data_IF_880504941974
#
_entry.id   IF_880504941974
#
_cell.length_a   1.000
_cell.length_b   1.000
_cell.length_c   1.000
_cell.angle_alpha   90.00
_cell.angle_beta   90.00
_cell.angle_gamma   90.00
#
_symmetry.space_group_name_H-M   'P 1'
#
loop_
_entity.id
_entity.type
_entity.pdbx_description
1 polymer ?
#
# COMPACT_ATOMS: atom_id res chain seq x y z
N UNK A 1 38.90 3.81 -33.55
CA UNK A 1 37.56 2.93 -33.17
C UNK A 1 37.33 2.41 -31.71
N UNK A 2 36.27 3.50 -31.27
CA UNK A 2 35.87 2.81 -29.71
C UNK A 2 34.40 3.08 -29.60
N UNK A 3 34.10 1.29 -29.68
CA UNK A 3 32.06 1.26 -29.79
C UNK A 3 31.80 1.76 -28.35
N UNK A 4 30.95 2.87 -28.49
CA UNK A 4 30.28 2.98 -27.40
C UNK A 4 29.17 1.54 -26.70
N UNK A 5 29.28 1.26 -25.71
CA UNK A 5 28.16 0.02 -25.35
C UNK A 5 27.11 0.96 -24.57
N UNK A 6 25.77 0.72 -24.96
CA UNK A 6 24.53 0.65 -25.11
C UNK A 6 24.48 0.39 -23.08
N UNK A 7 23.96 0.87 -22.02
CA UNK A 7 23.47 1.60 -20.85
C UNK A 7 22.59 0.54 -20.83
N UNK A 8 22.59 -0.29 -19.61
CA UNK A 8 21.77 -1.33 -19.67
C UNK A 8 20.42 -0.83 -18.74
N UNK A 9 19.11 0.09 -19.15
CA UNK A 9 17.73 0.35 -19.21
C UNK A 9 18.23 -0.05 -17.53
N UNK A 10 18.03 0.86 -16.72
CA UNK A 10 18.23 0.48 -15.07
C UNK A 10 16.22 0.35 -15.07
N UNK A 11 16.14 -0.83 -14.50
CA UNK A 11 15.01 -1.13 -13.83
C UNK A 11 14.14 -0.07 -12.99
N UNK A 12 12.93 0.74 -13.61
CA UNK A 12 12.19 1.69 -13.14
C UNK A 12 12.07 1.22 -11.28
N UNK A 13 12.89 2.55 -10.59
CA UNK A 13 12.92 2.64 -9.16
C UNK A 13 11.56 2.64 -8.98
N UNK A 14 11.02 1.72 -7.96
CA UNK A 14 9.99 1.78 -7.31
C UNK A 14 9.42 3.52 -6.61
N UNK A 15 8.56 4.10 -7.12
CA UNK A 15 9.25 5.86 -6.80
C UNK A 15 9.45 5.30 -5.58
N UNK A 16 10.96 6.40 -4.85
CA UNK A 16 10.70 6.41 -3.56
C UNK A 16 9.54 6.95 -3.06
N UNK A 17 9.41 5.99 -1.49
CA UNK A 17 8.09 6.48 -0.69
C UNK A 17 8.03 8.26 -0.51
N UNK A 18 7.01 8.63 -1.02
CA UNK A 18 6.83 10.14 -0.89
C UNK A 18 7.29 10.33 0.95
N UNK A 19 7.94 11.33 1.28
CA UNK A 19 8.60 11.80 2.44
C UNK A 19 7.14 11.87 3.44
N UNK A 20 7.10 11.57 4.59
CA UNK A 20 6.12 10.57 5.75
C UNK A 20 5.06 9.71 5.12
N UNK A 21 5.52 8.89 4.01
CA UNK A 21 4.74 7.68 3.85
C UNK A 21 5.66 6.42 4.54
N UNK A 22 4.99 5.57 5.48
CA UNK A 22 4.82 4.59 6.19
C UNK A 22 4.56 3.28 5.65
N UNK A 23 5.92 2.50 5.72
CA UNK A 23 4.74 0.93 5.23
C UNK A 23 3.87 0.53 6.38
N UNK A 24 2.77 -0.01 5.85
CA UNK A 24 1.49 -0.73 7.03
C UNK A 24 1.02 -2.28 6.29
N UNK A 25 1.26 -2.84 7.52
CA UNK A 25 0.32 -3.87 7.02
C UNK A 25 -1.46 -3.72 7.53
N UNK A 26 -1.74 -4.64 5.98
CA UNK A 26 -2.87 -4.88 5.98
C UNK A 26 -4.05 -6.25 6.40
N UNK A 27 -4.59 -6.17 7.42
CA UNK A 27 -5.03 -7.63 8.33
C UNK A 27 -6.20 -8.40 7.88
N UNK A 28 -6.82 -9.38 8.02
CA UNK A 28 -8.09 -9.86 6.83
C UNK A 28 -8.66 -9.51 5.73
N UNK A 29 -9.69 -9.27 5.59
CA UNK A 29 -10.38 -8.82 3.71
C UNK A 29 -10.06 -9.86 2.96
N UNK A 30 -10.18 -9.49 2.01
CA UNK A 30 -10.43 -10.56 0.99
C UNK A 30 -9.41 -11.51 0.92
N UNK A 31 -9.16 -12.93 1.05
CA UNK A 31 -8.03 -13.41 0.48
C UNK A 31 -7.40 -13.57 -0.75
N UNK A 32 -8.03 -13.43 -1.56
CA UNK A 32 -7.47 -12.97 -3.10
C UNK A 32 -6.54 -11.48 -3.12
N UNK A 33 -6.76 -11.05 -2.36
CA UNK A 33 -6.37 -9.38 -2.21
C UNK A 33 -4.89 -9.22 -2.04
N UNK A 34 -3.81 -9.03 -3.11
CA UNK A 34 -2.84 -9.40 -4.61
C UNK A 34 -1.96 -8.64 -2.45
N UNK A 35 -0.59 -9.14 -2.38
CA UNK A 35 -0.17 -9.16 -1.21
C UNK A 35 1.17 -7.90 -1.63
N UNK A 36 1.37 -7.59 -2.37
CA UNK A 36 1.70 -6.15 -2.97
C UNK A 36 0.65 -5.11 -2.45
N UNK A 37 -0.71 -4.98 -2.46
CA UNK A 37 -1.12 -4.26 -2.02
C UNK A 37 -1.57 -4.34 -0.58
N UNK A 38 -1.42 -5.49 -0.30
CA UNK A 38 -1.20 -5.42 1.47
C UNK A 38 -0.12 -4.97 2.16
N UNK A 39 0.79 -4.49 1.21
CA UNK A 39 2.27 -3.42 1.61
C UNK A 39 1.91 -2.37 1.14
N UNK A 40 1.18 -1.56 1.59
CA UNK A 40 1.01 -0.06 0.85
C UNK A 40 1.45 0.86 1.82
N UNK A 41 2.51 2.16 1.02
CA UNK A 41 2.84 3.42 1.23
C UNK A 41 1.58 4.44 2.02
N UNK A 42 1.58 4.44 3.05
CA UNK A 42 0.37 5.31 3.03
C UNK A 42 1.19 6.96 4.39
N UNK A 43 0.95 7.90 4.22
CA UNK A 43 1.04 8.98 5.03
C UNK A 43 0.75 8.20 6.13
N UNK A 44 1.66 8.87 7.54
CA UNK A 44 1.65 8.63 8.76
C UNK A 44 0.21 8.89 9.52
N UNK A 45 -0.45 9.68 8.86
CA UNK A 45 -2.00 10.09 9.53
C UNK A 45 -2.61 9.58 8.82
N UNK A 46 -2.78 8.42 8.35
CA UNK A 46 -4.18 8.00 7.50
C UNK A 46 -5.17 7.22 8.55
N UNK A 47 -6.54 7.68 9.07
CA UNK A 47 -6.58 6.22 9.93
C UNK A 47 -7.66 5.45 9.20
N UNK A 48 -7.85 5.62 7.37
CA UNK A 48 -8.86 4.74 6.74
C UNK A 48 -7.85 4.48 5.46
N UNK A 49 -7.69 3.29 5.09
CA UNK A 49 -7.01 2.67 3.72
C UNK A 49 -8.56 2.18 2.88
N UNK A 50 -8.63 2.63 1.93
CA UNK A 50 -9.62 2.60 1.04
C UNK A 50 -8.67 1.95 -0.35
N UNK A 51 -9.05 0.52 -0.45
CA UNK A 51 -8.71 -0.13 -1.67
C UNK A 51 -9.26 -0.80 -3.08
N UNK A 52 -9.36 -0.23 -3.85
CA UNK A 52 -10.03 -1.12 -5.21
C UNK A 52 -9.98 -2.37 -5.44
N UNK A 53 -11.16 -3.57 -4.99
CA UNK A 53 -11.18 -4.55 -5.57
C UNK A 53 -12.12 -5.20 -5.96
N UNK A 54 -12.62 -5.86 -7.13
CA UNK A 54 -13.60 -7.11 -7.37
C UNK A 54 -14.77 -5.91 -7.61
N UNK A 55 -14.03 -4.72 -8.65
CA UNK A 55 -15.21 -3.68 -9.06
C UNK A 55 -15.68 -2.60 -7.67
N UNK A 56 -15.40 -3.00 -6.47
CA UNK A 56 -15.47 -2.46 -4.96
C UNK A 56 -14.34 -1.85 -4.80
N UNK A 57 -14.58 -1.55 -3.09
CA UNK A 57 -13.71 -0.76 -2.25
C UNK A 57 -13.53 -1.98 -1.42
N UNK A 58 -12.49 -2.10 -0.65
CA UNK A 58 -12.33 -2.50 0.66
C UNK A 58 -11.79 -1.44 1.54
N UNK A 59 -12.59 -1.28 2.69
CA UNK A 59 -12.17 -0.48 3.86
C UNK A 59 -11.64 -1.17 5.01
N UNK A 60 -10.09 -0.85 5.41
CA UNK A 60 -9.63 -0.65 6.66
C UNK A 60 -9.33 0.47 7.64
N UNK A 61 -9.72 0.13 8.68
CA UNK A 61 -9.60 1.08 9.77
C UNK A 61 -8.33 0.34 10.59
N UNK A 62 -7.23 2.12 11.00
CA UNK A 62 -6.33 1.88 11.75
C UNK A 62 -6.51 1.57 13.21
N UNK A 63 -5.91 0.22 13.22
CA UNK A 63 -6.07 -0.65 14.98
C UNK A 63 -4.80 -0.21 15.80
N UNK A 64 -3.50 -0.13 15.07
CA UNK A 64 -2.22 0.38 15.75
C UNK A 64 -1.51 1.65 14.72
N UNK A 65 -1.25 2.33 15.13
CA UNK A 65 -0.60 3.50 14.66
C UNK A 65 0.81 3.77 14.76
N UNK A 66 2.13 4.28 13.91
CA UNK A 66 2.84 4.14 14.18
C UNK A 66 3.55 5.46 15.18
N UNK A 67 2.25 6.35 15.41
CA UNK A 67 3.20 6.90 16.89
C UNK A 67 2.78 6.66 18.33
N UNK A 68 1.86 5.80 17.82
CA UNK A 68 1.67 5.14 19.46
C UNK A 68 2.64 3.34 19.52
N UNK A 69 3.00 2.79 18.93
CA UNK A 69 3.68 2.17 19.00
C UNK A 69 4.80 1.88 18.15
N UNK A 70 5.50 2.72 17.78
CA UNK A 70 6.95 2.68 16.85
C UNK A 70 7.43 1.66 15.90
N UNK A 71 6.44 1.16 15.58
CA UNK A 71 5.84 0.15 14.71
C UNK A 71 5.48 0.19 13.57
N UNK A 72 5.07 -0.65 12.66
CA UNK A 72 4.67 -0.81 11.38
C UNK A 72 3.08 -0.90 11.74
N UNK A 73 2.40 0.47 11.44
CA UNK A 73 1.01 0.37 11.22
C UNK A 73 0.21 -0.54 11.09
N UNK A 74 -1.01 -1.06 12.01
CA UNK A 74 -1.78 -2.27 11.42
C UNK A 74 -2.65 -1.74 10.88
N UNK A 75 -3.65 -2.42 9.92
CA UNK A 75 -4.82 -1.68 9.13
C UNK A 75 -6.13 -3.38 9.83
N UNK A 76 -6.98 -2.91 9.86
CA UNK A 76 -7.72 -4.29 9.73
C UNK A 76 -9.33 -4.07 9.27
N UNK A 77 -8.97 -4.87 8.07
CA UNK A 77 -10.27 -5.02 7.04
C UNK A 77 -11.72 -4.93 7.85
N UNK A 78 -12.60 -3.65 7.81
CA UNK A 78 -13.96 -3.45 8.25
C UNK A 78 -15.74 -3.81 7.47
N UNK A 79 -14.92 -3.59 5.99
CA UNK A 79 -16.04 -3.56 5.32
C UNK A 79 -15.72 -3.59 3.75
N UNK A 80 -16.82 -4.08 3.03
CA UNK A 80 -16.62 -3.75 1.31
C UNK A 80 -17.59 -3.13 1.20
N UNK A 81 -17.50 -1.86 0.05
CA UNK A 81 -18.41 -1.23 -0.60
C UNK A 81 -18.74 -1.45 -1.96
N UNK A 82 -19.65 -2.14 -2.49
CA UNK A 82 -20.36 -1.85 -3.74
C UNK A 82 -20.17 -0.94 -4.83
N UNK A 83 -19.53 -0.75 -5.96
CA UNK A 83 -19.71 0.60 -6.30
C UNK A 83 -21.40 0.74 -6.86
N UNK A 84 -22.36 1.12 -6.91
CA UNK A 84 -23.92 0.74 -7.35
C UNK A 84 -23.78 1.40 -9.30
N UNK A 85 -23.65 0.17 -9.78
CA UNK A 85 -23.80 0.73 -11.38
C UNK A 85 -24.88 0.76 -11.80
#
# INVERSE_FOLDING_TARGET
MSVSRPEPRRPRAHAAPAPGAAHVHLVGGPADLPQELRRHFLRAETDTVTIPHRGGYEHFACVTSTRESGGTPVYQWTKRTTTAR
#
